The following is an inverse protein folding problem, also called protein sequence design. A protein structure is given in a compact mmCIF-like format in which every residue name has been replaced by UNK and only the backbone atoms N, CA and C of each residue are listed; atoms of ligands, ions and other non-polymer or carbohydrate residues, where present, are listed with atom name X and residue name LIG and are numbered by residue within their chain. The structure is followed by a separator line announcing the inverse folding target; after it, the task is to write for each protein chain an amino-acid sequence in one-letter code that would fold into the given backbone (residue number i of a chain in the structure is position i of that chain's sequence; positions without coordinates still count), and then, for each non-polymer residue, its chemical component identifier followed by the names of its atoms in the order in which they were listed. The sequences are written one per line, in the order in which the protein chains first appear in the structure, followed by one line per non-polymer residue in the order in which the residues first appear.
data_IF_627671941143
#
_entry.id   IF_627671941143
#
_cell.length_a   1.000
_cell.length_b   1.000
_cell.length_c   1.000
_cell.angle_alpha   90.00
_cell.angle_beta   90.00
_cell.angle_gamma   90.00
#
_symmetry.space_group_name_H-M   'P 1'
#
loop_
_entity.id
_entity.type
_entity.pdbx_description
1 polymer ?
#
# COMPACT_ATOMS: atom_id res chain seq x y z
N UNK A 1 -13.40 -31.44 6.19
CA UNK A 1 -11.73 -31.49 5.56
C UNK A 1 -11.85 -31.67 4.16
N UNK A 2 -11.33 -30.60 3.53
CA UNK A 2 -10.93 -30.82 2.23
C UNK A 2 -9.55 -32.16 2.34
N UNK A 3 -9.64 -32.89 1.44
CA UNK A 3 -8.28 -33.72 0.99
C UNK A 3 -8.93 -34.26 -0.59
N UNK A 4 -7.36 -34.17 -1.43
CA UNK A 4 -7.22 -34.59 -2.53
C UNK A 4 -6.86 -36.80 -2.67
N UNK A 5 -7.66 -37.25 -3.53
CA UNK A 5 -7.24 -38.29 -3.92
C UNK A 5 -6.95 -38.95 -5.19
N UNK A 6 -6.60 -39.72 -5.43
CA UNK A 6 -6.21 -39.71 -6.68
C UNK A 6 -6.85 -39.54 -8.44
N UNK A 7 -7.89 -39.84 -7.67
CA UNK A 7 -9.51 -39.37 -8.76
C UNK A 7 -10.17 -38.44 -8.59
N UNK A 8 -10.07 -37.52 -7.21
CA UNK A 8 -11.61 -37.15 -6.99
C UNK A 8 -10.83 -35.60 -5.60
N UNK A 9 -11.75 -34.61 -5.66
CA UNK A 9 -11.61 -33.92 -4.65
C UNK A 9 -12.35 -34.33 -3.80
N UNK A 10 -12.06 -34.06 -2.14
CA UNK A 10 -13.05 -34.81 -1.07
C UNK A 10 -13.34 -33.43 -0.07
N UNK A 11 -14.76 -33.28 -0.21
CA UNK A 11 -15.51 -32.17 0.69
C UNK A 11 -16.75 -32.60 1.43
N UNK A 12 -16.81 -32.46 3.10
CA UNK A 12 -17.88 -33.21 3.70
C UNK A 12 -18.20 -34.01 3.29
N UNK A 13 -16.90 -35.25 3.27
CA UNK A 13 -17.63 -36.44 2.66
C UNK A 13 -18.12 -36.93 1.40
N UNK A 14 -18.22 -35.57 0.69
CA UNK A 14 -18.70 -35.61 -0.53
C UNK A 14 -17.50 -35.74 -1.91
N UNK A 15 -17.18 -36.69 -2.25
CA UNK A 15 -15.98 -37.21 -3.78
C UNK A 15 -16.85 -36.16 -4.74
N UNK A 16 -16.11 -35.63 -5.26
CA UNK A 16 -16.10 -34.78 -6.88
C UNK A 16 -15.14 -35.51 -7.64
N UNK A 17 -15.55 -36.24 -8.50
CA UNK A 17 -14.70 -37.09 -9.25
C UNK A 17 -14.01 -36.07 -10.40
N UNK A 18 -12.53 -36.04 -10.04
CA UNK A 18 -11.80 -34.52 -11.72
C UNK A 18 -10.73 -35.23 -12.23
N UNK A 19 -11.02 -35.27 -13.57
CA UNK A 19 -9.66 -35.08 -14.16
C UNK A 19 -8.28 -34.05 -14.35
N UNK A 20 -8.59 -33.22 -13.67
CA UNK A 20 -7.98 -32.17 -13.57
C UNK A 20 -7.98 -30.90 -12.57
N UNK A 21 -7.19 -30.43 -11.82
CA UNK A 21 -7.08 -29.36 -10.79
C UNK A 21 -6.83 -28.10 -11.19
N UNK A 22 -7.30 -26.85 -11.24
CA UNK A 22 -6.45 -25.77 -11.56
C UNK A 22 -6.35 -24.99 -10.68
N UNK A 23 -5.43 -24.93 -9.86
CA UNK A 23 -4.79 -23.78 -8.84
C UNK A 23 -4.84 -22.19 -9.62
N UNK A 24 -6.15 -21.65 -9.25
CA UNK A 24 -6.13 -20.20 -9.61
C UNK A 24 -6.10 -19.53 -8.27
N UNK A 25 -5.19 -19.74 -7.19
CA UNK A 25 -4.95 -19.06 -6.20
C UNK A 25 -5.10 -17.56 -6.07
N UNK A 26 -4.50 -16.81 -7.36
CA UNK A 26 -4.36 -15.36 -7.02
C UNK A 26 -2.67 -14.80 -6.48
N UNK A 27 -2.75 -13.64 -6.14
CA UNK A 27 -1.74 -13.04 -5.64
C UNK A 27 -2.14 -12.42 -4.11
N UNK A 28 -0.91 -12.45 -4.01
CA UNK A 28 -0.84 -12.01 -2.39
C UNK A 28 -1.09 -10.25 -2.20
N UNK A 29 -2.01 -9.56 -2.10
CA UNK A 29 -2.24 -8.08 -2.15
C UNK A 29 -2.38 -7.15 -1.07
N UNK A 30 -3.12 -7.70 0.20
CA UNK A 30 -3.51 -7.14 1.03
C UNK A 30 -2.74 -7.78 2.76
N UNK A 31 -1.63 -8.82 2.04
CA UNK A 31 -0.22 -8.71 3.17
C UNK A 31 0.80 -8.11 4.08
N UNK A 32 1.50 -8.61 4.69
CA UNK A 32 2.39 -7.12 5.02
C UNK A 32 3.14 -7.19 3.87
N UNK A 33 4.36 -6.26 3.76
CA UNK A 33 5.00 -6.15 2.58
C UNK A 33 6.27 -6.81 2.73
N UNK A 34 6.83 -7.44 3.38
CA UNK A 34 8.04 -7.97 3.70
C UNK A 34 7.98 -9.39 3.42
N UNK A 35 6.57 -9.45 3.66
CA UNK A 35 6.01 -10.82 3.44
C UNK A 35 5.70 -11.41 1.65
N UNK A 36 4.91 -10.24 1.35
CA UNK A 36 4.37 -10.06 -0.43
C UNK A 36 5.58 -10.02 -0.83
N UNK A 37 6.91 -8.70 -0.77
CA UNK A 37 8.09 -8.96 -2.09
C UNK A 37 8.86 -10.11 -1.64
N UNK A 38 8.82 -10.87 -0.42
CA UNK A 38 9.90 -11.83 0.14
C UNK A 38 11.16 -11.39 0.51
N UNK A 39 11.59 -9.88 0.81
CA UNK A 39 12.65 -9.26 1.51
C UNK A 39 12.13 -7.91 2.20
N UNK A 40 13.42 -7.81 2.87
CA UNK A 40 13.05 -6.64 4.03
C UNK A 40 13.81 -5.45 4.02
N UNK A 41 13.03 -4.25 3.53
CA UNK A 41 14.04 -2.83 3.56
C UNK A 41 14.29 -2.51 4.72
N UNK A 42 15.71 -2.49 4.65
CA UNK A 42 15.79 -1.10 6.26
C UNK A 42 16.35 0.25 5.61
N UNK A 43 15.89 1.11 6.48
CA UNK A 43 16.26 2.41 6.81
C UNK A 43 17.53 2.95 7.13
N UNK A 44 17.20 4.21 7.71
CA UNK A 44 18.55 4.53 8.55
C UNK A 44 18.48 3.93 10.17
N UNK A 45 19.64 4.13 10.96
CA UNK A 45 19.92 2.94 11.72
C UNK A 45 19.12 1.74 11.88
N UNK A 46 19.01 0.86 10.89
CA UNK A 46 18.57 -0.39 10.79
C UNK A 46 17.24 -0.40 10.89
N UNK A 47 16.85 0.68 10.99
CA UNK A 47 14.68 0.73 11.41
C UNK A 47 14.13 -0.43 9.74
N UNK A 48 14.13 -1.09 10.32
CA UNK A 48 12.91 -2.15 9.30
C UNK A 48 11.82 -1.41 8.88
N UNK A 49 11.16 -1.78 7.51
CA UNK A 49 9.78 -1.65 7.15
C UNK A 49 8.92 -2.09 7.59
N UNK A 50 9.11 -3.32 8.49
CA UNK A 50 7.90 -3.93 9.04
C UNK A 50 7.82 -3.67 10.51
N UNK A 51 9.37 -2.99 11.36
CA UNK A 51 8.69 -2.38 12.58
C UNK A 51 8.34 -0.81 12.03
N UNK A 52 8.45 -0.76 11.09
CA UNK A 52 7.90 1.04 11.13
C UNK A 52 6.36 0.94 10.95
N UNK A 53 6.13 -0.12 9.77
CA UNK A 53 4.68 -0.18 9.86
C UNK A 53 4.27 -1.32 10.66
N UNK A 54 4.60 -1.98 12.12
CA UNK A 54 4.18 -2.96 12.37
C UNK A 54 2.70 -2.47 13.76
N UNK A 55 2.33 -1.39 13.16
CA UNK A 55 1.29 -0.57 13.89
C UNK A 55 0.18 0.10 12.61
N UNK A 56 0.53 -0.06 11.50
CA UNK A 56 0.00 0.04 10.31
C UNK A 56 0.75 1.20 9.45
N UNK A 57 0.39 1.11 8.19
CA UNK A 57 1.03 2.21 7.14
C UNK A 57 1.38 3.20 7.89
N UNK A 58 2.64 4.12 7.79
CA UNK A 58 2.71 5.74 7.96
C UNK A 58 3.37 5.85 6.71
N UNK A 59 3.13 7.05 5.96
CA UNK A 59 3.89 7.59 5.10
C UNK A 59 3.20 8.76 4.38
N UNK A 60 3.95 9.86 3.81
CA UNK A 60 3.14 10.78 3.07
C UNK A 60 3.10 10.96 1.75
N UNK A 61 1.78 11.41 1.36
CA UNK A 61 1.05 10.89 -0.08
C UNK A 61 0.92 9.50 -0.41
N UNK A 62 1.27 8.57 0.43
CA UNK A 62 1.15 7.13 0.29
C UNK A 62 2.38 6.20 -0.32
N UNK A 63 3.44 7.02 -0.44
CA UNK A 63 4.96 6.80 -1.54
C UNK A 63 6.36 7.73 -0.46
N UNK A 64 6.19 8.54 0.40
CA UNK A 64 7.02 8.82 0.93
C UNK A 64 7.47 8.40 2.76
N UNK A 65 8.01 7.73 3.23
CA UNK A 65 8.44 7.24 4.38
C UNK A 65 9.36 7.83 5.49
N UNK A 66 9.30 8.56 6.79
CA UNK A 66 10.12 8.83 7.17
C UNK A 66 11.30 7.73 8.05
N UNK A 67 12.63 7.67 7.51
CA UNK A 67 13.39 6.97 8.05
C UNK A 67 13.81 6.34 7.25
N UNK A 68 13.39 6.28 5.64
CA UNK A 68 13.48 5.62 4.25
C UNK A 68 14.08 6.82 3.67
N UNK A 69 15.23 7.47 3.36
CA UNK A 69 15.23 8.21 2.58
C UNK A 69 15.78 8.08 0.99
N UNK A 70 15.41 8.48 0.08
CA UNK A 70 14.93 7.98 -1.40
C UNK A 70 14.32 6.62 -1.47
N UNK A 71 13.97 6.84 -0.55
CA UNK A 71 12.90 5.19 -0.85
C UNK A 71 11.32 6.19 -1.44
N UNK A 72 10.92 5.07 -2.09
CA UNK A 72 9.58 5.29 -2.68
C UNK A 72 8.94 4.12 -2.57
N UNK A 73 7.37 4.21 -2.01
CA UNK A 73 6.57 3.22 -2.01
C UNK A 73 5.17 3.28 -2.67
N UNK A 74 5.01 1.92 -3.50
CA UNK A 74 4.18 2.38 -4.91
C UNK A 74 2.62 1.41 -4.14
N UNK A 75 1.70 1.99 -4.66
CA UNK A 75 0.59 1.05 -3.96
C UNK A 75 -1.00 1.91 -3.79
N UNK A 76 -1.89 1.09 -2.99
CA UNK A 76 -3.39 1.97 -2.99
C UNK A 76 -3.28 2.49 -1.74
N UNK A 77 -2.53 1.53 -0.92
CA UNK A 77 -2.69 1.81 0.67
C UNK A 77 -2.05 3.66 0.75
N UNK A 78 -2.79 4.14 1.90
CA UNK A 78 -3.20 5.95 1.54
C UNK A 78 -2.57 6.62 0.44
N UNK A 79 -3.41 6.12 -0.70
CA UNK A 79 -3.04 6.83 -2.15
C UNK A 79 -4.06 6.51 -2.86
N UNK A 80 -4.07 7.11 -3.75
CA UNK A 80 -5.45 7.23 -5.05
C UNK A 80 -5.77 5.53 -5.24
N UNK A 81 -6.62 5.11 -4.99
CA UNK A 81 -7.26 3.61 -5.37
C UNK A 81 -8.36 3.90 -6.79
N UNK A 82 -7.41 3.24 -7.72
CA UNK A 82 -8.43 2.91 -9.01
C UNK A 82 -8.79 1.77 -9.74
N UNK A 83 -10.13 1.57 -10.35
CA UNK A 83 -9.74 -0.29 -10.87
C UNK A 83 -8.88 -0.13 -12.26
N UNK A 84 -8.54 1.44 -12.54
CA UNK A 84 -7.28 1.29 -13.56
C UNK A 84 -6.29 1.57 -12.65
N UNK A 85 -5.69 0.24 -12.29
CA UNK A 85 -4.14 0.47 -11.02
C UNK A 85 -3.09 1.12 -11.66
N UNK A 86 -2.57 0.63 -13.64
CA UNK A 86 -2.05 1.04 -14.11
C UNK A 86 -1.48 2.29 -14.26
N UNK A 87 -3.31 3.01 -14.52
CA UNK A 87 -2.90 4.48 -14.52
C UNK A 87 -2.72 5.64 -12.91
N UNK A 88 -3.00 4.82 -12.40
CA UNK A 88 -2.52 5.40 -10.77
C UNK A 88 -1.22 5.23 -10.78
N UNK A 89 -0.51 3.89 -10.97
CA UNK A 89 0.95 4.06 -11.02
C UNK A 89 1.46 4.94 -11.21
N UNK A 90 0.96 5.32 -12.95
CA UNK A 90 1.58 6.51 -14.01
C UNK A 90 1.71 7.75 -13.28
N UNK A 91 0.70 8.02 -12.81
CA UNK A 91 0.36 9.26 -11.71
C UNK A 91 1.40 9.46 -10.62
N UNK A 92 1.17 8.25 -9.76
CA UNK A 92 2.28 7.97 -8.52
C UNK A 92 4.24 8.41 -8.86
N UNK A 93 3.88 7.69 -10.38
CA UNK A 93 5.64 7.83 -11.20
C UNK A 93 5.79 8.63 -11.43
N UNK A 94 4.20 9.45 -12.00
CA UNK A 94 4.87 10.75 -12.53
C UNK A 94 5.29 12.10 -11.11
N UNK A 95 4.65 11.64 -10.23
CA UNK A 95 4.82 12.55 -9.03
C UNK A 95 6.67 12.27 -8.51
N UNK A 96 6.97 10.90 -8.06
CA UNK A 96 7.73 10.71 -8.21
C UNK A 96 9.13 11.06 -8.77
N UNK A 97 8.66 11.29 -9.91
CA UNK A 97 9.73 11.98 -11.20
C UNK A 97 9.59 13.49 -11.04
N UNK A 98 8.73 13.91 -10.68
CA UNK A 98 8.98 15.47 -10.56
C UNK A 98 9.85 15.57 -9.39
N UNK A 99 9.50 14.74 -7.96
CA UNK A 99 10.23 14.81 -6.56
C UNK A 99 11.91 14.92 -7.41
N UNK A 100 12.22 13.91 -7.75
CA UNK A 100 13.40 13.79 -7.80
C UNK A 100 14.09 14.84 -8.95
N UNK A 101 13.57 14.61 -9.86
CA UNK A 101 13.76 16.26 -10.98
C UNK A 101 14.42 17.37 -10.14
N UNK A 102 12.87 17.52 -9.59
CA UNK A 102 13.17 19.39 -8.50
C UNK A 102 14.45 18.89 -7.50
N UNK A 103 14.64 17.64 -6.48
CA UNK A 103 16.21 17.71 -6.09
C UNK A 103 17.23 17.69 -6.60
N UNK A 104 16.79 17.11 -8.15
CA UNK A 104 18.33 17.53 -9.00
C UNK A 104 18.72 19.23 -9.01
N UNK A 105 17.64 19.59 -9.78
CA UNK A 105 17.87 21.02 -10.11
C UNK A 105 18.35 21.61 -8.77
N UNK A 106 18.13 21.54 -7.58
CA UNK A 106 18.05 22.19 -6.04
C UNK A 106 19.22 21.88 -5.91
N UNK A 107 20.16 20.80 -6.87
CA UNK A 107 21.74 20.20 -5.66
C UNK A 107 21.76 19.33 -4.87
N UNK A 108 20.14 18.99 -4.28
CA UNK A 108 19.97 17.92 -3.32
C UNK A 108 19.97 16.20 -3.56
N UNK A 109 20.11 15.66 -2.97
CA UNK A 109 20.49 14.21 -3.26
C UNK A 109 19.61 13.06 -2.53
N UNK A 110 18.87 13.78 -0.87
CA UNK A 110 18.20 12.89 0.01
C UNK A 110 16.93 13.54 -0.18
N UNK A 111 15.66 13.02 0.20
CA UNK A 111 14.71 13.15 0.46
C UNK A 111 14.27 12.26 1.50
N UNK A 112 13.00 12.40 2.34
CA UNK A 112 12.36 11.80 3.01
C UNK A 112 10.98 12.23 3.38
N UNK A 113 10.02 11.62 4.28
CA UNK A 113 8.78 12.75 5.03
C UNK A 113 9.52 13.46 5.81
N UNK A 114 9.17 14.51 5.82
CA UNK A 114 8.61 15.35 7.26
C UNK A 114 8.17 14.57 8.51
N UNK A 115 8.60 14.66 9.47
CA UNK A 115 7.76 14.01 10.87
C UNK A 115 6.51 14.24 10.78
N UNK A 116 6.09 15.49 10.68
CA UNK A 116 5.10 16.33 10.60
C UNK A 116 3.98 16.35 9.62
N UNK A 117 4.51 15.73 8.42
CA UNK A 117 3.70 16.04 7.14
C UNK A 117 3.60 14.23 7.41
N UNK A 118 4.57 13.43 7.24
CA UNK A 118 3.80 11.94 7.72
C UNK A 118 2.64 11.63 8.80
N UNK A 119 2.76 12.12 9.64
CA UNK A 119 1.70 12.19 10.79
C UNK A 119 0.50 12.94 10.38
N UNK A 120 0.21 14.18 9.86
CA UNK A 120 -0.79 14.77 9.62
C UNK A 120 -1.43 13.77 8.31
N UNK A 121 -0.50 13.57 7.79
CA UNK A 121 -1.35 12.30 6.32
C UNK A 121 -1.67 11.28 6.92
N UNK A 122 -1.16 10.41 7.68
CA UNK A 122 -1.94 9.42 8.71
C UNK A 122 -3.20 9.81 9.07
N UNK A 123 -3.11 10.93 9.87
CA UNK A 123 -4.27 11.68 10.54
C UNK A 123 -5.55 11.78 9.48
N UNK A 124 -5.36 12.05 8.13
CA UNK A 124 -6.10 12.54 7.08
C UNK A 124 -6.68 11.25 6.66
N UNK A 125 -5.63 10.12 6.50
CA UNK A 125 -6.37 8.84 5.69
C UNK A 125 -7.43 8.75 6.44
N UNK A 126 -6.95 8.33 8.33
CA UNK A 126 -8.10 7.86 9.37
C UNK A 126 -9.24 8.78 9.01
N UNK A 127 -9.19 9.90 9.36
CA UNK A 127 -10.41 10.71 9.08
C UNK A 127 -11.39 10.89 8.27
N UNK A 128 -10.46 10.55 7.12
CA UNK A 128 -11.59 10.00 5.63
C UNK A 128 -11.78 8.83 5.04
N UNK A 129 -11.15 7.48 6.20
CA UNK A 129 -11.15 6.12 6.14
C UNK A 129 -12.70 6.24 5.95
N UNK A 130 -13.33 5.22 4.89
CA UNK A 130 -14.91 4.49 4.97
C UNK A 130 -14.91 3.34 5.66
N UNK A 131 -15.99 3.36 6.03
CA UNK A 131 -16.09 2.44 6.81
C UNK A 131 -16.77 1.12 6.21
N UNK A 132 -15.39 0.70 6.19
CA UNK A 132 -15.23 -1.22 4.94
C UNK A 132 -15.00 -2.29 6.13
N UNK A 133 -15.11 -2.27 7.67
CA UNK A 133 -14.43 -2.97 8.27
C UNK A 133 -15.86 -4.39 8.40
N UNK A 134 -17.19 -3.82 8.42
CA UNK A 134 -18.63 -5.30 8.29
C UNK A 134 -18.36 -5.61 7.10
N UNK A 135 -18.20 -5.02 5.98
CA UNK A 135 -17.43 -5.90 4.51
C UNK A 135 -16.68 -6.78 4.74
N UNK A 136 -15.67 -6.16 5.20
CA UNK A 136 -14.24 -7.00 4.83
C UNK A 136 -14.53 -8.27 5.99
N UNK A 137 -15.35 -7.73 7.09
CA UNK A 137 -15.42 -9.31 7.96
C UNK A 137 -16.42 -10.58 7.53
N UNK A 138 -17.37 -10.03 6.71
CA UNK A 138 -18.38 -10.52 5.97
C UNK A 138 -17.98 -11.03 4.90
N UNK A 139 -16.23 -11.06 4.26
CA UNK A 139 -15.99 -11.43 3.38
C UNK A 139 -15.52 -12.72 3.19
N UNK A 140 -15.03 -13.54 2.76
CA UNK A 140 -14.79 -14.69 2.71
C UNK A 140 -13.11 -14.50 3.31
N UNK A 141 -12.36 -15.18 3.63
CA UNK A 141 -11.01 -15.35 3.45
C UNK A 141 -10.27 -15.25 2.39
N UNK A 142 -9.31 -14.01 2.42
CA UNK A 142 -8.97 -13.98 0.75
C UNK A 142 -7.63 -13.19 0.45
N UNK A 143 -6.79 -12.52 -0.33
CA UNK A 143 -5.76 -11.96 -0.48
C UNK A 143 -6.22 -10.09 -0.13
N UNK A 144 -7.74 -9.78 -0.14
CA UNK A 144 -7.63 -8.33 0.22
C UNK A 144 -7.92 -7.97 1.43
N UNK A 145 -8.54 -9.19 1.90
CA UNK A 145 -8.45 -9.15 3.31
C UNK A 145 -7.52 -10.32 4.43
N UNK A 146 -6.20 -10.15 4.27
CA UNK A 146 -5.14 -10.72 4.41
C UNK A 146 -5.61 -11.87 4.80
N UNK A 147 -6.38 -12.63 4.22
CA UNK A 147 -6.93 -14.28 4.72
C UNK A 147 -7.69 -14.00 6.08
N UNK A 148 -8.12 -13.56 5.76
CA UNK A 148 -9.55 -12.97 6.78
C UNK A 148 -8.77 -12.80 8.73
N UNK A 149 -7.56 -12.06 8.36
CA UNK A 149 -6.82 -11.86 9.41
C UNK A 149 -6.58 -10.10 9.46
N UNK A 150 -8.09 -9.80 10.03
CA UNK A 150 -8.27 -8.05 9.77
C UNK A 150 -7.23 -7.49 10.45
N UNK A 151 -5.99 -7.12 9.96
CA UNK A 151 -4.88 -6.52 10.66
C UNK A 151 -4.89 -5.00 9.80
N UNK A 152 -5.85 -4.80 9.54
CA UNK A 152 -5.71 -3.34 8.12
C UNK A 152 -6.90 -2.58 9.39
N UNK A 153 -5.70 -1.69 10.00
CA UNK A 153 -6.05 -0.49 10.60
C UNK A 153 -6.45 0.44 9.65
N UNK A 154 -7.49 1.55 10.13
CA UNK A 154 -8.41 2.59 9.21
C UNK A 154 -6.94 3.67 8.49
N UNK A 155 -5.91 3.58 8.78
CA UNK A 155 -4.79 3.96 8.20
C UNK A 155 -3.95 3.14 7.09
N UNK A 156 -4.51 2.36 7.36
CA UNK A 156 -3.99 1.03 6.16
C UNK A 156 -4.79 1.38 4.40
N UNK A 157 -5.66 2.18 4.47
CA UNK A 157 -7.07 2.43 3.46
C UNK A 157 -6.30 3.14 2.80
N UNK A 158 -6.91 3.28 1.16
CA UNK A 158 -6.82 4.32 0.69
C UNK A 158 -7.40 5.90 0.67
N UNK A 159 -6.75 6.61 0.31
CA UNK A 159 -7.27 8.23 0.35
C UNK A 159 -8.82 8.43 -0.21
N UNK A 160 -9.78 8.39 1.06
CA UNK A 160 -11.28 8.35 1.04
C UNK A 160 -11.54 8.88 0.24
N UNK A 161 -11.66 10.48 -0.30
CA UNK A 161 -12.12 10.94 -1.17
C UNK A 161 -11.38 10.34 -2.86
N UNK A 162 -11.24 9.27 -2.86
CA UNK A 162 -11.16 8.49 -3.94
C UNK A 162 -9.90 9.26 -4.77
N UNK A 163 -9.54 8.25 -6.19
CA UNK A 163 -8.51 8.78 -6.74
C UNK A 163 -8.31 9.84 -7.26
N UNK A 164 -9.64 10.46 -7.98
CA UNK A 164 -9.69 11.69 -8.66
C UNK A 164 -8.92 13.22 -7.90
N UNK A 165 -9.45 13.23 -6.42
CA UNK A 165 -9.12 14.14 -5.19
C UNK A 165 -8.28 13.90 -4.76
N UNK A 166 -7.22 12.67 -4.85
CA UNK A 166 -5.79 12.35 -4.34
C UNK A 166 -4.94 13.11 -5.52
N UNK A 167 -5.22 12.61 -6.89
CA UNK A 167 -4.27 13.17 -7.93
C UNK A 167 -4.41 14.10 -8.39
N UNK A 168 -5.25 14.92 -7.82
CA UNK A 168 -5.82 16.69 -8.34
C UNK A 168 -4.78 17.06 -7.26
N UNK A 169 -5.31 16.75 -5.96
CA UNK A 169 -3.81 16.64 -4.89
C UNK A 169 -2.47 16.98 -5.01
N UNK A 170 -1.79 16.16 -5.64
CA UNK A 170 -0.63 15.75 -5.97
C UNK A 170 -0.02 16.42 -7.06
N UNK A 171 -1.26 16.94 -8.00
CA UNK A 171 -1.07 17.81 -8.94
C UNK A 171 -0.83 19.44 -8.40
N UNK A 172 -1.64 19.63 -7.57
CA UNK A 172 -1.59 21.13 -7.12
C UNK A 172 -0.58 21.05 -6.22
N UNK A 173 -0.05 20.35 -5.53
CA UNK A 173 1.15 19.98 -4.22
C UNK A 173 2.61 20.59 -5.48
N UNK A 174 2.79 19.55 -6.77
CA UNK A 174 3.76 19.93 -7.69
C UNK A 174 3.62 21.01 -8.19
N UNK A 175 2.17 21.58 -8.32
CA UNK A 175 2.27 23.23 -9.14
C UNK A 175 3.26 24.17 -8.37
N UNK A 176 3.54 24.13 -6.85
CA UNK A 176 3.72 24.75 -6.01
C UNK A 176 5.38 25.07 -5.91
N UNK A 177 5.87 24.13 -5.90
CA UNK A 177 7.00 23.96 -6.47
C UNK A 177 8.13 23.75 -5.23
N UNK A 178 7.27 23.55 -3.91
CA UNK A 178 7.84 24.02 -2.78
C UNK A 178 8.27 22.90 -2.18
N UNK A 179 8.20 21.57 -2.46
CA UNK A 179 8.56 20.14 -1.75
C UNK A 179 7.86 20.67 -0.43
N UNK A 180 7.32 20.89 0.30
CA UNK A 180 6.75 21.38 1.70
C UNK A 180 6.18 19.45 1.72
N UNK A 181 6.68 19.26 3.07
CA UNK A 181 6.04 17.78 3.41
C UNK A 181 7.33 17.16 3.24
N UNK A 182 8.68 17.17 2.84
CA UNK A 182 9.42 16.69 2.51
C UNK A 182 10.90 17.12 3.36
N UNK A 183 11.54 16.48 3.95
CA UNK A 183 13.17 16.76 4.70
C UNK A 183 13.85 16.57 3.53
N UNK A 184 14.83 17.63 2.91
CA UNK A 184 15.66 17.53 1.39
C UNK A 184 16.79 17.94 2.16
N UNK A 185 18.03 17.25 1.79
CA UNK A 185 19.51 17.54 1.93
C UNK A 185 20.45 17.57 0.71
#
# INVERSE_FOLDING_TARGET
MARITENAVMFDDVAYEVDCIIFATGFEVGTDYARRSGYQISGVDGLTISDKWADGMASFHGMHVRGFPNAFFFGPSQAGFSANFTYALDEQSRHVAYIVSALKRRGKKRSEAAAKAEADWVAEIVEKARDAEAFQEACTPGYYNNEGQLTRRRQDQAYGEGPVAFFDRLAKWRAQDRLDGLDIA
#
